data_IF_953988205534
#
_entry.id   IF_953988205534
#
_cell.length_a   1.000
_cell.length_b   1.000
_cell.length_c   1.000
_cell.angle_alpha   90.00
_cell.angle_beta   90.00
_cell.angle_gamma   90.00
#
_symmetry.space_group_name_H-M   'P 1'
#
loop_
_entity.id
_entity.type
_entity.pdbx_description
1 polymer ?
#
# COMPACT_ATOMS: atom_id res chain seq x y z
N UNK A 1 9.48 -27.99 50.76
CA UNK A 1 9.89 -27.56 51.95
C UNK A 1 10.55 -26.68 51.23
N UNK A 2 10.81 -25.28 51.93
CA UNK A 2 10.64 -23.76 51.24
C UNK A 2 11.07 -23.36 50.45
N UNK A 3 10.17 -22.38 50.07
CA UNK A 3 10.07 -20.63 50.89
C UNK A 3 11.01 -19.50 50.07
N UNK A 4 10.12 -19.00 49.60
CA UNK A 4 10.94 -17.32 49.21
C UNK A 4 10.13 -16.61 48.45
N UNK A 5 9.10 -16.16 48.23
CA UNK A 5 8.99 -14.34 48.79
C UNK A 5 9.73 -13.52 48.26
N UNK A 6 9.81 -12.79 48.02
CA UNK A 6 10.04 -11.46 47.25
C UNK A 6 9.27 -10.38 47.15
N UNK A 7 8.29 -9.56 47.42
CA UNK A 7 7.81 -8.52 47.27
C UNK A 7 9.14 -7.21 47.46
N UNK A 8 8.33 -6.17 46.75
CA UNK A 8 8.21 -4.62 47.14
C UNK A 8 8.39 -4.34 45.67
N UNK A 9 6.88 -3.13 45.05
CA UNK A 9 6.54 -1.62 46.18
C UNK A 9 7.31 -0.76 45.13
N UNK A 10 5.96 0.32 44.95
CA UNK A 10 5.76 1.54 44.82
C UNK A 10 6.86 3.07 43.92
N UNK A 11 5.84 3.76 43.35
CA UNK A 11 5.96 4.86 43.07
C UNK A 11 4.99 5.41 41.79
N UNK A 12 3.78 6.11 41.31
CA UNK A 12 3.47 7.00 41.99
C UNK A 12 3.76 8.18 41.93
N UNK A 13 2.99 8.76 40.78
CA UNK A 13 3.49 9.99 39.76
C UNK A 13 1.96 10.36 39.34
N UNK A 14 1.29 11.14 40.26
CA UNK A 14 0.08 12.18 40.02
C UNK A 14 0.49 13.14 39.31
N UNK A 15 0.36 13.30 38.05
CA UNK A 15 0.51 14.75 37.26
C UNK A 15 -1.06 15.57 37.04
N UNK A 16 -0.82 16.71 37.69
CA UNK A 16 -2.26 17.76 37.91
C UNK A 16 -2.00 18.76 36.80
N UNK A 17 -3.13 19.59 36.68
CA UNK A 17 -3.61 20.53 35.75
C UNK A 17 -3.27 20.34 34.44
N UNK A 18 -4.15 21.27 33.21
CA UNK A 18 -4.78 22.50 33.23
C UNK A 18 -6.33 22.33 32.78
N UNK A 19 -7.26 22.69 33.00
CA UNK A 19 -8.06 24.70 33.40
C UNK A 19 -8.08 25.68 32.48
N UNK A 20 -9.05 25.71 32.14
CA UNK A 20 -9.80 26.79 31.53
C UNK A 20 -10.46 26.72 30.14
N UNK A 21 -11.81 27.07 30.21
CA UNK A 21 -12.78 27.70 29.64
C UNK A 21 -12.61 28.85 28.79
N UNK A 22 -13.26 28.57 27.41
CA UNK A 22 -13.69 30.00 26.83
C UNK A 22 -14.41 29.14 25.23
N UNK A 23 -15.93 30.05 25.78
CA UNK A 23 -17.18 30.22 24.82
C UNK A 23 -16.65 31.39 23.66
N UNK A 24 -16.62 31.66 22.75
CA UNK A 24 -17.25 32.53 21.92
C UNK A 24 -18.26 32.09 21.13
N UNK A 25 -19.24 32.62 21.03
CA UNK A 25 -20.33 32.76 19.72
C UNK A 25 -19.69 33.46 18.74
N UNK A 26 -19.94 33.63 17.45
CA UNK A 26 -19.64 34.45 16.59
C UNK A 26 -21.17 34.46 15.45
N UNK A 27 -21.91 35.34 15.86
CA UNK A 27 -23.08 36.12 15.25
C UNK A 27 -22.50 36.59 13.93
N UNK A 28 -23.22 36.03 12.95
CA UNK A 28 -23.64 36.72 11.71
C UNK A 28 -22.83 37.56 10.73
N UNK A 29 -22.88 37.23 9.09
CA UNK A 29 -23.24 38.58 8.13
C UNK A 29 -24.51 37.78 7.26
N UNK A 30 -25.71 38.42 6.60
CA UNK A 30 -26.54 38.01 5.79
C UNK A 30 -25.96 39.15 5.10
N UNK A 31 -25.18 38.78 3.83
CA UNK A 31 -25.35 40.00 2.52
C UNK A 31 -25.64 39.60 1.35
N UNK A 32 -26.97 40.07 1.22
CA UNK A 32 -27.54 40.03 0.12
C UNK A 32 -26.91 41.42 -1.06
N UNK A 33 -26.55 41.17 -2.27
CA UNK A 33 -25.62 41.76 -3.10
C UNK A 33 -26.59 41.50 -4.70
N UNK A 34 -27.09 42.34 -5.28
CA UNK A 34 -28.04 42.76 -6.04
C UNK A 34 -27.32 41.75 -7.51
N UNK A 35 -28.61 41.21 -8.43
CA UNK A 35 -28.14 41.38 -9.73
C UNK A 35 -27.90 42.98 -10.82
N UNK A 36 -27.08 42.73 -11.22
CA UNK A 36 -26.63 43.44 -11.98
C UNK A 36 -26.61 43.11 -13.90
N UNK A 37 -27.29 42.97 -14.75
CA UNK A 37 -27.21 42.90 -15.68
C UNK A 37 -26.89 44.04 -16.78
N UNK A 38 -25.31 43.83 -17.22
CA UNK A 38 -24.12 45.03 -18.19
C UNK A 38 -23.19 44.04 -18.71
N UNK A 39 -23.48 43.95 -20.35
CA UNK A 39 -22.39 43.28 -20.90
C UNK A 39 -21.35 44.23 -21.28
N UNK A 40 -20.39 43.76 -20.92
CA UNK A 40 -18.85 44.52 -21.92
C UNK A 40 -18.00 43.02 -22.36
N UNK A 41 -18.56 43.10 -23.87
CA UNK A 41 -16.55 42.14 -24.03
C UNK A 41 -15.73 42.59 -24.13
N UNK A 42 -14.86 42.86 -22.90
CA UNK A 42 -13.66 43.58 -23.00
C UNK A 42 -12.35 42.08 -23.71
N UNK A 43 -12.03 42.14 -25.15
CA UNK A 43 -10.88 41.62 -25.45
C UNK A 43 -9.86 42.21 -24.42
N UNK A 44 -9.12 41.60 -23.43
CA UNK A 44 -8.00 41.93 -22.73
C UNK A 44 -7.40 41.58 -22.88
N UNK A 45 -6.28 42.14 -22.89
CA UNK A 45 -4.74 42.16 -23.27
C UNK A 45 -4.15 41.06 -22.31
N UNK A 46 -3.21 40.66 -23.19
CA UNK A 46 -2.13 39.61 -23.28
C UNK A 46 -1.41 40.00 -21.65
N UNK A 47 -1.79 39.00 -20.36
CA UNK A 47 -1.47 38.70 -19.17
C UNK A 47 -0.55 37.18 -19.37
N UNK A 48 0.44 36.90 -19.67
CA UNK A 48 1.61 36.28 -19.31
C UNK A 48 1.48 35.92 -17.66
N UNK A 49 0.33 35.45 -17.08
CA UNK A 49 0.33 34.53 -16.00
C UNK A 49 0.35 33.32 -15.68
N UNK A 50 0.74 32.89 -15.13
CA UNK A 50 0.91 31.20 -15.41
C UNK A 50 -0.77 30.75 -15.60
N UNK A 51 -1.02 30.04 -16.63
CA UNK A 51 -2.01 29.95 -16.69
C UNK A 51 -2.63 29.30 -16.00
N UNK A 52 -4.22 29.18 -15.03
CA UNK A 52 -4.82 28.70 -14.36
C UNK A 52 -5.96 28.05 -15.69
N UNK A 53 -5.71 26.44 -15.60
CA UNK A 53 -6.66 25.78 -16.15
C UNK A 53 -8.21 26.23 -16.23
N UNK A 54 -9.26 26.12 -17.10
CA UNK A 54 -10.54 26.10 -17.09
C UNK A 54 -11.65 25.64 -15.84
N UNK A 55 -12.53 26.51 -14.94
CA UNK A 55 -12.93 26.38 -13.89
C UNK A 55 -13.90 25.24 -14.54
N UNK A 56 -14.41 24.54 -13.14
CA UNK A 56 -15.29 22.99 -13.52
C UNK A 56 -15.64 23.01 -11.88
N UNK A 57 -17.10 23.53 -11.66
CA UNK A 57 -17.62 23.51 -10.49
C UNK A 57 -16.92 24.60 -9.51
N UNK A 58 -16.33 23.66 -8.17
CA UNK A 58 -15.51 23.99 -7.12
C UNK A 58 -14.18 24.09 -7.19
N UNK A 59 -13.61 23.39 -8.60
CA UNK A 59 -11.97 22.88 -8.89
C UNK A 59 -11.82 23.64 -9.58
N UNK A 60 -10.54 23.95 -10.08
CA UNK A 60 -10.05 24.72 -11.14
C UNK A 60 -8.96 23.73 -11.52
N UNK A 61 -9.31 23.13 -13.33
CA UNK A 61 -8.63 21.94 -13.70
C UNK A 61 -7.15 22.62 -14.26
N UNK A 62 -6.30 21.43 -14.52
CA UNK A 62 -4.94 22.23 -14.85
C UNK A 62 -5.18 23.08 -16.38
N UNK A 63 -3.91 23.39 -16.92
CA UNK A 63 -4.01 24.07 -17.78
C UNK A 63 -3.18 22.93 -19.19
N UNK A 64 -4.86 22.84 -20.04
CA UNK A 64 -5.30 22.38 -21.02
C UNK A 64 -6.16 21.11 -20.85
N UNK A 65 -6.47 20.96 -19.62
CA UNK A 65 -7.65 20.29 -19.34
C UNK A 65 -8.93 20.83 -19.48
N UNK A 66 -9.90 20.36 -19.64
CA UNK A 66 -11.17 20.56 -20.05
C UNK A 66 -12.53 19.84 -19.29
N UNK A 67 -13.29 20.84 -18.26
CA UNK A 67 -14.34 20.62 -17.64
C UNK A 67 -15.08 19.58 -17.97
N UNK A 68 -15.31 18.37 -17.10
CA UNK A 68 -15.52 17.16 -17.99
C UNK A 68 -17.63 17.26 -17.35
N UNK A 69 -17.38 17.51 -15.66
CA UNK A 69 -18.56 17.48 -15.12
C UNK A 69 -18.35 18.43 -14.19
N UNK A 70 -18.97 19.85 -14.33
CA UNK A 70 -18.73 21.33 -13.38
C UNK A 70 -19.84 20.70 -11.79
N UNK A 71 -20.76 19.55 -12.21
CA UNK A 71 -21.30 19.61 -10.62
C UNK A 71 -20.52 18.67 -9.71
N UNK A 72 -19.32 17.62 -10.25
CA UNK A 72 -18.43 17.22 -9.12
C UNK A 72 -17.10 17.73 -9.53
N UNK A 73 -17.05 19.08 -10.10
CA UNK A 73 -15.57 19.06 -10.59
C UNK A 73 -14.61 18.56 -11.11
N UNK A 74 -14.97 17.75 -11.77
CA UNK A 74 -14.34 16.39 -12.95
C UNK A 74 -13.48 17.47 -14.17
N UNK A 75 -12.35 17.41 -13.83
CA UNK A 75 -11.60 17.68 -14.99
C UNK A 75 -10.76 16.83 -15.59
N UNK A 76 -10.73 16.84 -17.20
CA UNK A 76 -10.34 15.74 -18.26
C UNK A 76 -9.51 16.26 -19.65
N UNK A 77 -8.66 15.48 -19.89
CA UNK A 77 -7.93 15.86 -21.05
C UNK A 77 -9.19 15.94 -22.20
N UNK A 78 -8.87 17.06 -23.60
CA UNK A 78 -9.34 17.34 -24.38
C UNK A 78 -9.50 15.80 -25.27
N UNK A 79 -8.84 15.47 -25.17
CA UNK A 79 -9.36 14.09 -26.01
C UNK A 79 -9.80 12.62 -25.81
N UNK A 80 -10.07 12.90 -24.03
CA UNK A 80 -10.27 11.44 -22.84
C UNK A 80 -11.95 11.20 -22.81
N UNK A 81 -12.70 10.45 -22.59
CA UNK A 81 -14.31 10.53 -22.49
C UNK A 81 -14.31 10.97 -21.78
N UNK A 82 -15.31 12.08 -21.70
CA UNK A 82 -15.90 12.38 -20.93
C UNK A 82 -17.38 11.44 -19.93
N UNK A 83 -17.34 11.16 -18.78
CA UNK A 83 -18.80 10.17 -18.31
C UNK A 83 -19.65 11.78 -17.81
N UNK A 84 -20.30 11.47 -18.02
CA UNK A 84 -21.41 12.17 -17.00
C UNK A 84 -21.84 11.69 -16.21
N UNK A 85 -21.11 11.21 -14.94
CA UNK A 85 -21.98 10.28 -13.87
C UNK A 85 -22.53 11.46 -13.12
N UNK A 86 -23.97 10.78 -12.40
CA UNK A 86 -24.34 11.93 -11.40
C UNK A 86 -23.59 12.00 -10.14
N UNK A 87 -23.23 13.18 -10.14
CA UNK A 87 -22.78 13.21 -8.90
C UNK A 87 -23.58 13.39 -7.34
N UNK A 88 -23.83 12.45 -6.75
CA UNK A 88 -24.56 12.18 -5.24
C UNK A 88 -23.91 13.32 -4.69
N UNK A 89 -25.21 14.04 -4.02
CA UNK A 89 -25.15 15.11 -3.63
C UNK A 89 -24.13 15.30 -1.94
N UNK A 90 -24.17 14.00 -1.45
CA UNK A 90 -23.06 13.17 -0.29
C UNK A 90 -21.71 12.86 -0.87
N UNK A 91 -21.47 12.68 -2.14
CA UNK A 91 -20.37 11.83 -2.39
C UNK A 91 -18.93 12.52 -2.99
N UNK A 92 -18.62 13.61 -1.76
CA UNK A 92 -17.21 14.62 -2.31
C UNK A 92 -16.52 13.83 -0.95
N UNK A 93 -16.42 12.76 -0.78
CA UNK A 93 -15.46 12.01 0.22
C UNK A 93 -14.94 10.98 -1.18
N UNK A 94 -14.27 11.02 -1.26
CA UNK A 94 -13.24 9.84 -2.03
C UNK A 94 -12.83 8.93 -0.69
N UNK A 95 -13.42 7.54 -1.60
CA UNK A 95 -13.31 6.59 -0.80
C UNK A 95 -11.75 6.54 -0.36
N UNK A 96 -11.70 7.03 0.78
CA UNK A 96 -10.05 7.40 0.80
C UNK A 96 -8.92 5.70 0.52
N UNK A 97 -8.11 6.25 -0.48
CA UNK A 97 -6.98 5.54 -0.88
C UNK A 97 -6.30 4.66 0.58
N UNK A 98 -6.65 3.44 0.72
CA UNK A 98 -5.83 3.14 2.13
C UNK A 98 -4.43 3.78 1.66
N UNK A 99 -3.80 4.71 2.76
CA UNK A 99 -2.71 5.48 3.10
C UNK A 99 -2.52 7.03 2.53
N UNK A 100 -3.77 7.69 2.11
CA UNK A 100 -3.53 8.96 2.15
C UNK A 100 -3.38 9.98 3.51
N UNK A 101 -2.28 9.96 3.46
CA UNK A 101 -1.68 10.88 5.19
C UNK A 101 -2.84 12.47 4.72
N UNK A 102 -3.88 11.89 5.61
CA UNK A 102 -4.79 13.20 5.43
C UNK A 102 -4.07 14.66 5.89
N UNK A 103 -4.92 15.59 5.49
CA UNK A 103 -4.67 17.06 5.17
C UNK A 103 -4.72 17.73 6.58
N UNK A 104 -3.41 18.32 6.69
CA UNK A 104 -3.32 18.91 8.37
C UNK A 104 -4.38 19.64 8.85
N UNK A 105 -5.55 19.89 8.58
CA UNK A 105 -6.61 20.47 8.84
C UNK A 105 -7.57 19.42 9.62
N UNK A 106 -7.42 17.82 9.17
CA UNK A 106 -7.94 17.04 9.86
C UNK A 106 -7.79 16.65 11.30
N UNK A 107 -8.90 16.04 11.83
CA UNK A 107 -9.16 15.92 13.26
C UNK A 107 -7.65 14.70 13.38
N UNK A 108 -6.79 14.84 14.02
CA UNK A 108 -6.00 13.49 14.27
C UNK A 108 -7.30 12.44 14.67
N UNK A 109 -7.00 11.05 14.33
CA UNK A 109 -8.11 10.13 14.46
C UNK A 109 -8.19 9.51 15.80
N UNK A 110 -8.93 9.21 16.40
CA UNK A 110 -9.07 8.53 17.72
C UNK A 110 -7.95 7.36 18.35
N UNK A 111 -7.23 7.22 18.58
CA UNK A 111 -5.85 5.97 19.15
C UNK A 111 -7.34 4.70 19.17
N UNK A 112 -6.86 3.92 18.90
CA UNK A 112 -8.02 2.66 19.58
C UNK A 112 -6.83 1.40 19.25
N UNK A 113 -6.46 0.96 20.33
CA UNK A 113 -4.85 0.11 20.42
C UNK A 113 -3.86 0.26 19.06
N UNK A 114 -3.41 -0.96 18.82
CA UNK A 114 -2.31 -0.40 17.36
C UNK A 114 -2.77 0.37 16.16
N UNK A 115 -4.24 0.71 16.20
CA UNK A 115 -4.98 1.41 14.78
C UNK A 115 -5.43 2.27 15.75
N UNK A 116 -5.62 3.79 14.73
CA UNK A 116 -6.45 4.44 14.54
C UNK A 116 -7.68 5.27 13.71
N UNK A 117 -8.29 5.76 14.15
CA UNK A 117 -9.80 5.48 13.31
C UNK A 117 -10.17 6.62 13.19
N UNK A 118 -10.61 5.90 12.13
CA UNK A 118 -10.84 7.46 10.84
C UNK A 118 -11.67 8.53 11.13
N UNK A 119 -11.96 9.26 10.37
CA UNK A 119 -13.39 10.13 10.60
C UNK A 119 -14.51 9.62 10.30
N UNK A 120 -15.19 9.84 11.65
CA UNK A 120 -16.52 9.26 11.80
C UNK A 120 -16.80 8.50 12.61
N UNK A 121 -15.55 7.51 13.16
CA UNK A 121 -15.45 6.35 13.82
C UNK A 121 -15.08 6.53 14.96
N UNK A 122 -15.61 5.55 15.95
CA UNK A 122 -15.34 5.67 17.33
C UNK A 122 -14.57 4.12 17.84
N UNK A 123 -13.71 3.89 18.80
CA UNK A 123 -13.18 3.09 18.83
C UNK A 123 -13.99 2.16 19.80
N UNK A 124 -14.58 0.95 19.71
CA UNK A 124 -15.26 -0.19 19.74
C UNK A 124 -14.42 -1.33 20.85
N UNK A 125 -13.53 -1.43 20.17
CA UNK A 125 -12.57 -2.33 20.89
C UNK A 125 -10.99 -1.89 21.12
N UNK A 126 -10.21 -1.31 22.00
CA UNK A 126 -9.04 -1.31 21.50
C UNK A 126 -8.05 -2.15 22.03
N UNK A 127 -8.42 -3.51 22.34
CA UNK A 127 -7.58 -4.53 22.30
C UNK A 127 -7.53 -5.40 21.29
N UNK A 128 -8.56 -5.19 20.16
CA UNK A 128 -8.42 -5.52 18.52
C UNK A 128 -8.12 -4.46 17.86
N UNK A 129 -8.06 -3.14 18.11
CA UNK A 129 -8.02 -1.46 17.39
C UNK A 129 -9.56 -1.95 16.55
N UNK A 130 -10.34 -2.64 16.62
CA UNK A 130 -11.49 -2.20 16.15
C UNK A 130 -12.23 -0.88 16.26
N UNK A 131 -12.37 -0.31 15.27
CA UNK A 131 -12.90 0.79 14.67
C UNK A 131 -14.60 0.56 14.17
N UNK A 132 -15.42 1.43 14.51
CA UNK A 132 -17.10 1.30 13.95
C UNK A 132 -17.35 3.02 13.69
N UNK A 133 -18.75 3.01 13.53
CA UNK A 133 -18.75 4.51 13.12
C UNK A 133 -19.78 4.53 14.22
N UNK A 134 -19.81 5.84 14.60
CA UNK A 134 -20.14 7.01 15.33
C UNK A 134 -21.67 6.59 15.51
N UNK A 135 -22.50 6.05 16.90
CA UNK A 135 -23.54 5.48 17.22
C UNK A 135 -23.78 4.28 16.86
N UNK A 136 -22.63 3.60 16.09
CA UNK A 136 -22.60 2.34 15.53
C UNK A 136 -22.83 1.04 17.05
N UNK A 137 -23.28 0.18 16.65
CA UNK A 137 -23.27 -1.10 17.47
C UNK A 137 -22.08 -1.85 18.42
N UNK A 138 -21.63 -1.52 19.29
CA UNK A 138 -20.47 -2.38 19.61
C UNK A 138 -20.23 -3.31 21.14
N UNK A 139 -19.95 -4.64 20.18
CA UNK A 139 -20.05 -5.93 20.33
C UNK A 139 -18.53 -6.07 21.27
N UNK A 140 -18.61 -5.91 22.73
CA UNK A 140 -17.00 -5.70 23.48
C UNK A 140 -16.85 -7.17 23.31
N UNK A 141 -17.01 -7.82 22.63
CA UNK A 141 -15.66 -9.78 22.38
C UNK A 141 -14.49 -9.53 22.56
N UNK A 142 -14.17 -10.31 23.96
CA UNK A 142 -12.52 -10.68 24.05
C UNK A 142 -11.95 -10.55 22.19
N UNK A 143 -11.17 -9.97 21.94
CA UNK A 143 -10.55 -10.65 20.82
C UNK A 143 -10.13 -12.18 20.98
N UNK A 144 -10.47 -12.73 20.23
CA UNK A 144 -9.51 -13.98 20.31
C UNK A 144 -7.82 -13.92 20.05
N UNK A 145 -7.65 -14.36 20.68
CA UNK A 145 -5.84 -14.01 20.51
C UNK A 145 -5.57 -14.07 19.24
N UNK A 146 -4.82 -13.23 19.01
CA UNK A 146 -4.36 -13.23 17.95
C UNK A 146 -3.05 -14.62 17.61
N UNK A 147 -3.40 -15.50 16.89
CA UNK A 147 -2.53 -16.16 16.85
C UNK A 147 -1.25 -16.26 16.86
N UNK A 148 -0.82 -16.40 17.85
CA UNK A 148 1.07 -16.30 18.01
C UNK A 148 1.73 -16.13 16.47
N UNK A 149 2.14 -14.59 17.13
CA UNK A 149 2.77 -14.83 15.32
C UNK A 149 3.44 -15.81 15.31
N UNK A 150 3.62 -17.05 14.30
CA UNK A 150 4.45 -17.69 14.38
C UNK A 150 6.11 -17.00 14.27
N UNK A 151 7.06 -18.35 13.50
CA UNK A 151 8.45 -18.19 13.48
C UNK A 151 8.69 -17.07 12.33
N UNK A 152 9.37 -15.91 12.78
CA UNK A 152 9.65 -14.66 11.95
C UNK A 152 10.67 -15.67 10.72
N UNK A 153 10.34 -15.10 9.55
CA UNK A 153 10.81 -15.65 8.70
C UNK A 153 11.15 -15.11 7.84
N UNK A 154 12.31 -13.51 7.61
CA UNK A 154 12.70 -12.90 7.05
C UNK A 154 11.50 -11.71 6.88
N UNK A 155 10.67 -11.37 6.16
CA UNK A 155 10.10 -10.21 6.23
C UNK A 155 8.37 -11.01 6.37
N UNK A 156 8.39 -12.07 6.43
CA UNK A 156 7.14 -12.83 6.62
C UNK A 156 7.06 -13.57 7.96
N UNK A 157 5.96 -14.00 8.71
CA UNK A 157 5.60 -14.86 9.99
C UNK A 157 4.98 -16.20 9.08
N UNK A 158 5.84 -16.99 9.83
CA UNK A 158 4.79 -18.61 9.71
C UNK A 158 4.03 -18.55 10.44
N UNK A 159 2.91 -19.29 9.85
CA UNK A 159 1.58 -19.08 10.77
C UNK A 159 1.29 -20.65 11.37
N UNK A 160 0.67 -20.96 12.28
CA UNK A 160 1.00 -22.29 13.01
C UNK A 160 0.68 -23.44 11.88
N UNK A 161 1.51 -24.74 12.11
CA UNK A 161 1.80 -25.53 10.92
C UNK A 161 2.34 -25.18 9.98
N UNK A 162 3.30 -23.96 10.28
CA UNK A 162 4.29 -23.87 8.83
C UNK A 162 5.70 -23.48 9.57
N UNK A 163 6.75 -24.39 8.76
CA UNK A 163 8.55 -23.56 9.78
C UNK A 163 8.80 -22.79 8.22
N UNK A 164 9.91 -21.62 8.96
CA UNK A 164 10.86 -21.03 8.12
C UNK A 164 11.33 -21.88 7.36
N UNK A 165 11.35 -22.27 6.26
CA UNK A 165 12.27 -23.07 5.06
C UNK A 165 13.32 -21.75 4.53
N UNK A 166 13.64 -20.49 4.43
CA UNK A 166 13.99 -19.59 3.82
C UNK A 166 14.18 -18.35 3.97
N UNK A 167 14.61 -17.84 5.66
CA UNK A 167 14.59 -16.80 5.76
C UNK A 167 14.89 -15.16 5.21
N UNK A 168 15.75 -15.51 3.80
CA UNK A 168 16.32 -14.49 2.95
C UNK A 168 15.26 -14.29 2.19
N UNK A 169 14.24 -15.57 1.69
CA UNK A 169 12.85 -15.27 1.03
C UNK A 169 11.62 -15.03 1.65
N UNK A 170 11.78 -15.21 2.97
CA UNK A 170 10.44 -15.21 3.32
C UNK A 170 9.97 -16.05 3.19
N UNK A 171 9.94 -17.82 3.08
CA UNK A 171 9.60 -18.88 2.63
C UNK A 171 8.93 -19.23 3.32
N UNK A 172 7.83 -19.78 3.84
CA UNK A 172 6.96 -20.94 4.80
C UNK A 172 6.71 -21.97 4.52
N UNK A 173 6.95 -23.47 4.80
CA UNK A 173 6.41 -24.00 4.06
C UNK A 173 5.71 -25.26 5.26
N UNK A 174 4.92 -26.15 4.97
CA UNK A 174 4.41 -26.75 6.06
C UNK A 174 5.30 -28.15 6.49
N UNK A 175 4.63 -28.38 8.30
CA UNK A 175 5.55 -29.28 8.66
C UNK A 175 5.84 -30.55 7.77
N UNK A 176 6.71 -31.39 7.78
CA UNK A 176 6.63 -32.60 6.81
C UNK A 176 6.49 -32.54 5.09
N UNK A 177 6.66 -30.81 4.69
CA UNK A 177 7.08 -30.93 3.34
C UNK A 177 8.48 -30.32 3.35
N UNK A 178 9.32 -30.92 2.19
CA UNK A 178 10.73 -31.03 1.95
C UNK A 178 10.96 -28.89 1.51
N UNK A 179 11.92 -28.72 2.29
CA UNK A 179 12.63 -27.32 1.86
C UNK A 179 13.44 -27.73 0.78
N UNK A 180 13.09 -26.74 -0.17
CA UNK A 180 13.92 -26.51 -1.25
C UNK A 180 14.42 -24.70 -1.23
N UNK A 181 15.49 -24.48 -0.94
CA UNK A 181 16.24 -23.67 -0.63
C UNK A 181 15.95 -22.92 -2.20
N UNK A 182 14.99 -21.76 -2.46
CA UNK A 182 15.43 -21.27 -3.34
C UNK A 182 16.27 -20.02 -3.44
N UNK A 183 16.87 -19.59 -4.72
CA UNK A 183 17.45 -18.59 -4.49
C UNK A 183 16.28 -17.16 -4.44
N UNK A 184 16.76 -16.56 -3.52
CA UNK A 184 15.62 -15.48 -3.19
C UNK A 184 15.82 -14.25 -3.55
N UNK A 185 16.58 -13.83 -4.74
CA UNK A 185 16.42 -12.61 -4.85
C UNK A 185 16.72 -12.88 -6.57
N UNK A 186 16.05 -13.34 -7.21
CA UNK A 186 16.37 -13.79 -8.48
C UNK A 186 15.10 -13.63 -9.45
N UNK A 187 14.47 -13.11 -10.22
CA UNK A 187 13.27 -13.25 -10.58
C UNK A 187 13.59 -14.52 -11.05
N UNK A 188 12.45 -15.64 -11.71
CA UNK A 188 12.62 -16.71 -12.29
C UNK A 188 13.22 -16.82 -13.72
N UNK A 189 12.40 -15.02 -14.18
CA UNK A 189 12.65 -14.69 -15.77
C UNK A 189 14.12 -14.16 -15.61
N UNK A 190 14.78 -13.71 -14.76
CA UNK A 190 16.36 -13.14 -15.04
C UNK A 190 17.33 -14.25 -15.36
N UNK A 191 18.78 -14.04 -16.05
CA UNK A 191 19.01 -14.93 -16.75
C UNK A 191 20.03 -15.19 -15.87
N UNK A 192 20.23 -16.68 -16.28
CA UNK A 192 21.18 -17.27 -15.56
C UNK A 192 22.59 -16.85 -15.60
N UNK A 193 23.35 -16.73 -15.03
CA UNK A 193 25.07 -16.12 -14.58
C UNK A 193 25.55 -17.45 -14.80
N UNK A 194 25.35 -18.96 -14.69
CA UNK A 194 26.02 -20.11 -15.42
C UNK A 194 26.50 -19.91 -16.98
N UNK A 195 28.12 -20.25 -16.87
CA UNK A 195 28.77 -20.27 -18.13
C UNK A 195 29.44 -21.53 -18.02
N UNK A 196 29.60 -22.18 -19.13
CA UNK A 196 30.45 -23.15 -19.34
C UNK A 196 31.94 -22.80 -19.29
N UNK A 197 33.03 -23.43 -18.52
CA UNK A 197 34.03 -23.47 -18.46
C UNK A 197 34.89 -24.63 -19.04
N UNK A 198 36.08 -24.21 -19.56
CA UNK A 198 37.35 -25.32 -20.91
C UNK A 198 36.69 -25.32 -21.44
N UNK A 199 37.54 -26.09 -22.74
CA UNK A 199 37.22 -26.40 -24.01
C UNK A 199 36.77 -27.64 -23.83
N UNK A 200 36.44 -28.41 -23.59
CA UNK A 200 35.49 -29.99 -23.44
C UNK A 200 34.04 -29.60 -24.29
N UNK A 201 33.36 -31.00 -24.80
CA UNK A 201 32.57 -30.74 -25.07
C UNK A 201 30.84 -31.33 -24.46
N UNK A 202 31.66 -31.72 -22.93
CA UNK A 202 30.71 -32.14 -22.07
C UNK A 202 29.46 -31.17 -21.90
N UNK A 203 28.68 -32.34 -21.75
CA UNK A 203 27.08 -31.87 -21.64
C UNK A 203 26.81 -31.23 -19.98
N UNK A 204 26.88 -30.06 -20.21
CA UNK A 204 26.55 -29.67 -18.24
C UNK A 204 25.29 -29.56 -17.68
N UNK A 205 24.01 -29.44 -18.85
CA UNK A 205 22.65 -29.11 -18.44
C UNK A 205 22.53 -27.76 -19.49
N UNK A 206 21.18 -27.11 -18.88
CA UNK A 206 20.49 -26.16 -19.97
C UNK A 206 20.39 -24.70 -19.33
N UNK A 207 20.76 -23.58 -19.32
CA UNK A 207 20.36 -22.61 -18.62
C UNK A 207 19.29 -22.06 -19.10
N UNK A 208 18.72 -20.53 -18.54
CA UNK A 208 17.95 -19.72 -19.13
C UNK A 208 18.94 -18.38 -19.41
N UNK A 209 19.07 -17.78 -20.49
CA UNK A 209 19.63 -16.96 -20.63
C UNK A 209 18.94 -14.99 -20.51
N UNK A 210 17.90 -15.52 -19.97
CA UNK A 210 16.79 -14.17 -20.06
C UNK A 210 15.80 -14.05 -21.24
N UNK A 211 16.50 -14.38 -22.25
CA UNK A 211 15.00 -14.85 -23.65
C UNK A 211 14.98 -16.06 -23.69
N UNK A 212 15.84 -17.26 -23.58
CA UNK A 212 15.72 -18.37 -23.94
C UNK A 212 16.35 -19.31 -22.83
N UNK A 213 16.24 -20.88 -23.55
CA UNK A 213 17.35 -21.80 -23.08
C UNK A 213 18.33 -21.76 -23.61
N UNK A 214 19.35 -22.14 -23.44
CA UNK A 214 20.68 -22.53 -23.85
C UNK A 214 20.95 -23.68 -23.34
N UNK A 215 21.84 -24.80 -24.14
CA UNK A 215 22.47 -25.77 -23.89
C UNK A 215 24.19 -25.55 -23.41
N UNK A 216 23.93 -25.72 -22.37
CA UNK A 216 25.30 -25.41 -21.66
C UNK A 216 26.87 -26.94 -22.22
N UNK A 217 27.77 -26.44 -22.63
CA UNK A 217 28.55 -27.49 -23.01
C UNK A 217 29.97 -26.96 -22.71
N UNK A 218 30.94 -27.76 -21.67
CA UNK A 218 32.28 -27.38 -21.14
C UNK A 218 32.99 -28.35 -19.87
N UNK A 219 34.59 -28.12 -19.52
CA UNK A 219 34.47 -28.68 -18.87
C UNK A 219 34.25 -28.71 -17.56
N UNK A 220 33.14 -27.83 -17.19
CA UNK A 220 32.66 -27.38 -15.73
C UNK A 220 31.79 -26.18 -16.25
N UNK A 221 31.12 -25.58 -15.05
CA UNK A 221 30.34 -24.17 -14.88
C UNK A 221 31.29 -23.17 -14.28
N UNK A 222 30.99 -22.16 -14.43
CA UNK A 222 31.67 -20.45 -13.43
C UNK A 222 30.09 -20.11 -13.54
N UNK A 223 29.97 -19.44 -12.12
CA UNK A 223 28.99 -18.62 -12.05
C UNK A 223 27.82 -18.69 -10.88
N UNK A 224 26.83 -18.05 -10.63
CA UNK A 224 26.17 -18.22 -9.33
C UNK A 224 25.12 -19.23 -9.39
N UNK A 225 24.58 -19.42 -10.69
CA UNK A 225 23.55 -20.36 -10.95
C UNK A 225 24.12 -22.00 -11.50
N UNK A 226 25.44 -22.45 -11.27
CA UNK A 226 25.60 -24.15 -11.67
C UNK A 226 24.59 -25.00 -11.06
N UNK A 227 24.36 -24.66 -10.00
CA UNK A 227 23.67 -25.49 -9.63
C UNK A 227 22.35 -25.84 -9.41
N UNK A 228 21.41 -24.34 -10.52
CA UNK A 228 20.37 -24.34 -11.22
C UNK A 228 20.29 -24.74 -12.66
N UNK A 229 21.01 -25.55 -12.77
CA UNK A 229 21.37 -25.85 -14.32
C UNK A 229 20.14 -26.99 -14.47
N UNK A 230 19.32 -26.70 -15.59
CA UNK A 230 18.20 -27.85 -15.71
C UNK A 230 19.03 -29.21 -16.79
N UNK A 231 18.31 -29.88 -16.17
CA UNK A 231 18.65 -31.20 -16.87
C UNK A 231 18.41 -31.55 -18.49
N UNK A 232 17.23 -30.43 -18.97
CA UNK A 232 16.77 -30.80 -20.62
C UNK A 232 16.69 -29.48 -20.83
N UNK A 233 16.18 -28.98 -22.52
CA UNK A 233 15.68 -27.52 -22.86
C UNK A 233 14.37 -27.38 -22.48
N UNK A 234 13.52 -28.96 -22.87
CA UNK A 234 11.59 -29.20 -22.52
C UNK A 234 11.54 -28.42 -20.77
N UNK A 235 12.34 -29.01 -19.83
CA UNK A 235 12.34 -28.89 -18.48
C UNK A 235 12.48 -27.12 -18.35
N UNK A 236 13.49 -26.70 -18.44
CA UNK A 236 13.88 -25.52 -18.67
C UNK A 236 12.51 -24.37 -19.10
N UNK A 237 12.16 -24.30 -20.62
CA UNK A 237 11.23 -23.99 -21.50
C UNK A 237 10.03 -23.81 -20.69
N UNK A 238 9.88 -25.00 -20.02
CA UNK A 238 8.40 -25.42 -18.92
C UNK A 238 8.75 -24.13 -17.79
N UNK A 239 9.75 -24.51 -17.59
CA UNK A 239 9.94 -23.36 -16.00
C UNK A 239 9.61 -21.85 -16.33
N UNK A 240 9.90 -21.41 -17.74
CA UNK A 240 9.93 -20.08 -18.33
C UNK A 240 9.01 -19.57 -19.13
N UNK A 241 7.91 -20.44 -18.53
CA UNK A 241 6.82 -20.44 -19.99
C UNK A 241 6.26 -18.64 -19.84
N UNK A 242 6.10 -17.93 -18.79
CA UNK A 242 5.61 -16.72 -18.13
C UNK A 242 6.82 -15.67 -18.17
N UNK A 243 7.94 -15.99 -19.27
CA UNK A 243 8.83 -14.74 -18.55
C UNK A 243 8.56 -14.25 -20.29
N UNK A 244 8.31 -14.49 -21.28
CA UNK A 244 8.25 -14.47 -22.70
C UNK A 244 7.83 -13.19 -22.46
N UNK A 245 7.27 -12.32 -21.89
CA UNK A 245 6.09 -10.94 -21.48
C UNK A 245 6.86 -9.43 -20.64
N UNK A 246 8.24 -10.36 -20.64
CA UNK A 246 9.71 -8.53 -19.70
C UNK A 246 10.31 -7.89 -20.80
#
# INVERSE_FOLDING_TARGET
MFTRFGALAWLGVARKRRGARSLALGLGLLSLVACSSGGDVSLGKDQSGAGKGAACGDTQCAVGEVCCNASCGICAKPDEGCILLACDPGGGTDPGTPGDPGTPDDPPGQPCGDTVCGQGQECCNASCGTCVEAGGACDQRACEPAAPPGEQCGNNWCGEGTWCCNATCGMCVAEGEGCIEPDCGRDVCDAQEAQAAGTCEMFLGVRWSGGGCELLSGCGCAGGDCGGLYPSLEVCESAHLNCASK
#
